data_IF_491736404586
#
_entry.id   IF_491736404586
#
_cell.length_a   1.000
_cell.length_b   1.000
_cell.length_c   1.000
_cell.angle_alpha   90.00
_cell.angle_beta   90.00
_cell.angle_gamma   90.00
#
_symmetry.space_group_name_H-M   'P 1'
#
loop_
_entity.id
_entity.type
_entity.pdbx_description
1 polymer ?
#
# COMPACT_ATOMS: atom_id res chain seq x y z
N UNK A 1 12.58 17.01 -6.62
CA UNK A 1 12.38 15.29 -6.16
C UNK A 1 13.65 14.37 -6.69
N UNK A 2 14.02 13.78 -5.43
CA UNK A 2 15.33 12.94 -5.57
C UNK A 2 15.31 11.72 -6.62
N UNK A 3 15.93 10.92 -8.00
CA UNK A 3 15.59 10.49 -8.66
C UNK A 3 15.32 9.11 -7.84
N UNK A 4 15.52 9.09 -6.78
CA UNK A 4 14.77 7.81 -5.75
C UNK A 4 12.88 7.56 -5.62
N UNK A 5 12.66 8.79 -5.40
CA UNK A 5 11.47 9.32 -5.40
C UNK A 5 10.37 8.84 -6.67
N UNK A 6 10.83 9.83 -7.71
CA UNK A 6 10.76 9.39 -9.19
C UNK A 6 10.54 7.38 -9.54
N UNK A 7 11.58 7.36 -9.41
CA UNK A 7 11.67 5.72 -9.63
C UNK A 7 10.58 4.85 -9.08
N UNK A 8 10.07 5.71 -7.70
CA UNK A 8 9.57 4.49 -6.53
C UNK A 8 8.38 4.53 -7.37
N UNK A 9 7.99 6.06 -7.37
CA UNK A 9 6.39 6.23 -8.28
C UNK A 9 5.93 5.85 -9.26
N UNK A 10 7.33 5.68 -10.02
CA UNK A 10 7.06 4.76 -11.27
C UNK A 10 7.13 3.34 -11.61
N UNK A 11 7.54 2.58 -10.23
CA UNK A 11 7.68 1.08 -10.42
C UNK A 11 6.04 1.22 -9.30
N UNK A 12 5.68 1.96 -8.64
CA UNK A 12 4.15 1.52 -8.14
C UNK A 12 3.26 2.26 -9.35
N UNK A 13 3.45 2.89 -10.05
CA UNK A 13 2.56 3.15 -10.95
C UNK A 13 2.55 1.85 -11.72
N UNK A 14 3.58 1.34 -12.75
CA UNK A 14 3.84 0.28 -13.46
C UNK A 14 2.81 -1.05 -12.76
N UNK A 15 3.37 -1.24 -11.81
CA UNK A 15 2.59 -2.53 -10.89
C UNK A 15 1.20 -2.01 -10.60
N UNK A 16 0.81 -1.23 -9.73
CA UNK A 16 -0.49 -0.54 -9.78
C UNK A 16 -1.27 -0.69 -11.20
N UNK A 17 -0.83 -0.63 -12.20
CA UNK A 17 -1.31 -0.40 -13.75
C UNK A 17 -1.59 -1.79 -13.82
N UNK A 18 -0.98 -2.89 -13.62
CA UNK A 18 -1.26 -4.45 -13.89
C UNK A 18 -1.98 -5.07 -12.78
N UNK A 19 -1.76 -4.52 -11.78
CA UNK A 19 -2.97 -4.64 -10.59
C UNK A 19 -4.21 -4.59 -11.12
N UNK A 20 -4.43 -3.50 -10.90
CA UNK A 20 -5.71 -3.05 -11.41
C UNK A 20 -6.31 -3.53 -12.91
N UNK A 21 -5.43 -3.88 -13.98
CA UNK A 21 -5.87 -4.34 -15.06
C UNK A 21 -6.67 -6.27 -14.66
N UNK A 22 -5.13 -6.68 -13.69
CA UNK A 22 -6.07 -7.95 -13.49
C UNK A 22 -7.28 -8.37 -12.55
N UNK A 23 -7.44 -6.97 -11.16
CA UNK A 23 -8.57 -6.79 -10.81
C UNK A 23 -9.86 -6.47 -11.16
N UNK A 24 -9.89 -5.46 -12.12
CA UNK A 24 -11.01 -5.21 -13.28
C UNK A 24 -11.31 -6.27 -13.98
N UNK A 25 -10.11 -6.54 -14.80
CA UNK A 25 -10.54 -8.55 -15.44
C UNK A 25 -11.65 -9.46 -15.10
N UNK A 26 -10.96 -9.45 -13.75
CA UNK A 26 -11.73 -10.46 -12.39
C UNK A 26 -12.65 -10.37 -12.30
N UNK A 27 -12.99 -8.80 -11.78
CA UNK A 27 -14.46 -8.81 -11.02
C UNK A 27 -15.58 -8.74 -12.43
N UNK A 28 -15.37 -7.64 -13.56
CA UNK A 28 -16.29 -8.04 -15.10
C UNK A 28 -16.53 -9.20 -15.37
N UNK A 29 -15.56 -10.23 -15.50
CA UNK A 29 -15.81 -11.45 -15.74
C UNK A 29 -16.24 -12.24 -14.69
N UNK A 30 -16.06 -12.54 -13.76
CA UNK A 30 -17.27 -12.93 -12.33
C UNK A 30 -18.47 -12.31 -12.51
N UNK A 31 -18.80 -11.48 -12.58
CA UNK A 31 -20.08 -10.38 -12.66
C UNK A 31 -21.25 -11.11 -13.44
N UNK A 32 -20.03 -10.93 -15.10
CA UNK A 32 -21.09 -11.94 -15.90
C UNK A 32 -21.12 -12.82 -16.55
N UNK A 33 -20.33 -13.77 -15.73
CA UNK A 33 -20.62 -15.20 -15.76
C UNK A 33 -21.16 -15.66 -14.63
N UNK A 34 -21.71 -15.03 -13.54
CA UNK A 34 -22.66 -15.86 -12.91
C UNK A 34 -23.71 -14.78 -12.35
N UNK A 35 -24.02 -13.87 -13.44
CA UNK A 35 -25.23 -13.05 -13.68
C UNK A 35 -25.08 -12.38 -12.67
N UNK A 36 -24.36 -11.87 -11.52
CA UNK A 36 -24.73 -11.23 -10.43
C UNK A 36 -25.01 -9.88 -10.79
N UNK A 37 -26.14 -9.46 -10.39
CA UNK A 37 -27.37 -8.12 -10.86
C UNK A 37 -27.45 -7.07 -9.21
N UNK A 38 -27.76 -5.67 -9.10
CA UNK A 38 -27.64 -5.17 -7.80
C UNK A 38 -28.74 -5.97 -7.41
N UNK A 39 -29.53 -6.47 -8.01
CA UNK A 39 -31.43 -6.20 -7.05
C UNK A 39 -31.67 -7.92 -6.92
N UNK A 40 -30.54 -8.79 -7.29
CA UNK A 40 -30.93 -10.21 -6.49
C UNK A 40 -30.36 -10.37 -5.43
N UNK A 41 -30.29 -9.67 -3.84
CA UNK A 41 -29.69 -9.92 -2.61
C UNK A 41 -30.28 -11.21 -2.17
N UNK A 42 -31.20 -12.14 -2.42
CA UNK A 42 -31.90 -12.77 -2.24
C UNK A 42 -31.26 -14.50 -2.32
N UNK A 43 -30.65 -14.50 -1.33
CA UNK A 43 -29.78 -15.78 -1.08
C UNK A 43 -30.58 -17.46 -1.26
N UNK A 44 -29.97 -18.06 -2.33
CA UNK A 44 -30.86 -19.20 -2.89
C UNK A 44 -30.32 -20.25 -2.08
N UNK A 45 -28.74 -20.09 -2.02
CA UNK A 45 -27.72 -21.24 -1.43
C UNK A 45 -26.35 -20.60 -1.14
N UNK A 46 -26.13 -21.42 -0.43
CA UNK A 46 -24.76 -21.27 -0.08
C UNK A 46 -23.86 -20.56 -0.75
N UNK A 47 -23.39 -21.96 -2.22
CA UNK A 47 -22.69 -21.11 -3.28
C UNK A 47 -23.03 -19.94 -3.25
N UNK A 48 -23.66 -19.35 -3.97
CA UNK A 48 -24.26 -18.04 -4.24
C UNK A 48 -23.88 -16.99 -3.32
N UNK A 49 -24.06 -17.31 -1.72
CA UNK A 49 -23.58 -16.66 -1.15
C UNK A 49 -22.17 -16.32 -1.20
N UNK A 50 -21.22 -17.71 -1.24
CA UNK A 50 -19.77 -17.34 -1.42
C UNK A 50 -19.30 -16.29 -2.33
N UNK A 51 -20.26 -16.71 -3.65
CA UNK A 51 -19.36 -16.25 -4.95
C UNK A 51 -20.37 -14.33 -4.35
N UNK A 52 -21.69 -14.28 -4.38
CA UNK A 52 -21.63 -12.62 -4.08
C UNK A 52 -20.43 -12.45 -2.78
N UNK A 53 -20.08 -12.50 -1.71
CA UNK A 53 -19.53 -11.93 -0.97
C UNK A 53 -17.83 -11.74 -0.86
N UNK A 54 -17.77 -13.06 -2.31
CA UNK A 54 -16.17 -13.12 -2.69
C UNK A 54 -15.91 -11.92 -3.47
N UNK A 55 -17.19 -11.57 -4.64
CA UNK A 55 -17.07 -10.57 -5.45
C UNK A 55 -17.29 -9.73 -4.97
N UNK A 56 -17.82 -9.07 -3.58
CA UNK A 56 -18.14 -7.38 -3.30
C UNK A 56 -16.67 -7.44 -2.80
N UNK A 57 -15.72 -8.14 -2.64
CA UNK A 57 -14.87 -8.17 -1.27
C UNK A 57 -13.75 -7.58 -2.62
N UNK A 58 -13.56 -8.46 -3.77
CA UNK A 58 -12.51 -8.63 -4.89
C UNK A 58 -13.19 -7.09 -5.43
N UNK A 59 -14.26 -6.34 -5.68
CA UNK A 59 -14.60 -5.04 -6.35
C UNK A 59 -14.40 -4.24 -5.59
N UNK A 60 -14.38 -4.17 -3.90
CA UNK A 60 -13.92 -3.17 -3.09
C UNK A 60 -12.02 -3.28 -3.31
N UNK A 61 -12.00 -3.97 -3.41
CA UNK A 61 -10.15 -4.09 -3.27
C UNK A 61 -9.76 -3.20 -4.56
N UNK A 62 -10.42 -3.89 -5.63
CA UNK A 62 -10.10 -3.63 -7.17
C UNK A 62 -10.22 -1.79 -7.21
N UNK A 63 -11.19 -1.36 -6.48
CA UNK A 63 -11.91 0.04 -6.54
C UNK A 63 -10.61 0.78 -6.01
N UNK A 64 -9.79 0.34 -4.47
CA UNK A 64 -9.28 0.63 -4.20
C UNK A 64 -8.24 0.54 -4.73
N UNK A 65 -7.32 -0.45 -5.30
CA UNK A 65 -5.97 -0.53 -6.65
C UNK A 65 -5.95 0.52 -7.60
N UNK A 66 -7.83 0.30 -8.06
CA UNK A 66 -7.62 1.43 -9.22
C UNK A 66 -7.52 2.90 -8.53
N UNK A 67 -8.31 3.33 -7.84
CA UNK A 67 -7.92 4.68 -6.99
C UNK A 67 -6.52 5.09 -6.56
N UNK A 68 -6.29 4.22 -6.34
CA UNK A 68 -4.40 4.46 -5.65
C UNK A 68 -3.77 4.85 -6.42
N UNK A 69 -3.93 3.58 -7.72
CA UNK A 69 -3.19 3.76 -8.80
C UNK A 69 -3.11 5.38 -9.52
N UNK A 70 -4.67 5.46 -10.09
CA UNK A 70 -4.59 7.05 -10.80
C UNK A 70 -3.99 7.91 -9.75
N UNK A 71 -4.19 7.91 -8.52
CA UNK A 71 -3.36 8.83 -7.41
C UNK A 71 -1.85 9.54 -7.89
N UNK A 72 -1.23 7.95 -7.70
CA UNK A 72 -0.02 7.78 -7.96
C UNK A 72 0.50 8.96 -9.34
N UNK A 73 -0.24 8.23 -10.40
CA UNK A 73 -0.03 8.61 -11.66
C UNK A 73 -0.70 10.28 -11.58
N UNK A 74 -1.78 10.97 -11.45
CA UNK A 74 -2.02 12.61 -11.03
C UNK A 74 -0.42 12.81 -10.45
N UNK A 75 -0.12 12.25 -9.32
CA UNK A 75 1.21 12.88 -8.41
C UNK A 75 2.31 13.05 -9.36
N UNK A 76 2.43 11.89 -11.08
CA UNK A 76 3.82 11.73 -11.84
C UNK A 76 3.61 13.10 -13.01
N UNK A 77 1.97 13.01 -13.16
CA UNK A 77 1.95 13.60 -14.05
C UNK A 77 1.35 15.16 -14.83
N UNK A 78 1.05 15.27 -13.35
CA UNK A 78 -0.09 16.81 -13.13
C UNK A 78 0.89 17.85 -12.18
N UNK A 79 2.42 16.90 -11.67
CA UNK A 79 2.79 17.80 -10.27
C UNK A 79 2.16 18.12 -9.23
N UNK A 80 0.43 17.92 -8.94
CA UNK A 80 -0.50 18.56 -8.06
C UNK A 80 0.08 18.25 -6.91
N UNK A 81 1.40 17.29 -6.55
CA UNK A 81 1.43 17.29 -5.21
C UNK A 81 3.13 17.12 -5.01
N UNK A 82 3.14 18.43 -4.31
CA UNK A 82 4.91 19.08 -4.08
C UNK A 82 4.99 17.86 -2.57
N UNK A 83 4.07 17.50 -2.05
CA UNK A 83 4.07 16.87 -0.62
C UNK A 83 3.68 15.42 -1.00
N UNK A 84 4.55 14.39 -0.64
CA UNK A 84 4.56 12.76 -1.01
C UNK A 84 3.73 11.90 0.46
N UNK A 85 2.62 11.71 -0.11
CA UNK A 85 1.46 11.33 0.04
C UNK A 85 1.93 9.75 0.53
N UNK A 86 2.76 9.26 1.48
CA UNK A 86 3.72 8.07 1.39
C UNK A 86 2.74 6.99 1.92
N UNK A 87 1.62 7.21 3.59
CA UNK A 87 1.04 6.69 4.20
C UNK A 87 -0.63 6.01 3.56
N UNK A 88 -0.39 7.08 2.51
CA UNK A 88 -2.01 7.07 1.83
C UNK A 88 -1.47 5.81 0.81
N UNK A 89 -1.07 5.68 0.13
CA UNK A 89 -0.28 4.73 -0.97
C UNK A 89 -0.11 3.49 -0.15
N UNK A 90 0.39 3.51 0.68
CA UNK A 90 0.84 2.25 1.88
C UNK A 90 -0.38 1.48 2.24
N UNK A 91 -1.05 2.36 3.13
CA UNK A 91 -2.16 1.78 3.54
C UNK A 91 -3.37 1.28 2.42
N UNK A 92 -3.43 2.27 1.45
CA UNK A 92 -4.40 1.86 0.21
C UNK A 92 -4.20 0.49 -0.66
N UNK A 93 -2.83 -0.13 -0.71
CA UNK A 93 -2.46 -1.17 -0.90
C UNK A 93 -2.44 -1.85 -0.02
N UNK A 94 -1.95 -1.92 1.04
CA UNK A 94 -2.43 -2.96 1.97
C UNK A 94 -4.20 -3.21 2.18
N UNK A 95 -5.08 -2.35 2.22
CA UNK A 95 -6.52 -2.37 2.07
C UNK A 95 -7.26 -3.39 0.86
N UNK A 96 -6.37 -2.96 -0.22
CA UNK A 96 -6.57 -3.83 -1.58
C UNK A 96 -6.21 -4.81 -1.77
N UNK A 97 -4.67 -5.13 -0.79
CA UNK A 97 -4.46 -6.89 -0.86
C UNK A 97 -5.18 -7.62 0.28
N UNK A 98 -5.94 -6.92 1.11
CA UNK A 98 -6.26 -7.76 2.54
C UNK A 98 -7.78 -8.01 1.97
N UNK A 99 -8.74 -7.05 0.89
CA UNK A 99 -9.69 -7.29 0.49
C UNK A 99 -9.51 -8.31 -0.84
N UNK A 100 -8.56 -8.30 -1.79
CA UNK A 100 -8.47 -9.18 -2.53
C UNK A 100 -8.45 -10.54 -1.66
N UNK A 101 -7.21 -10.77 -1.28
CA UNK A 101 -7.00 -11.95 -0.69
C UNK A 101 -7.53 -12.64 0.34
N UNK A 102 -8.46 -11.81 1.02
CA UNK A 102 -9.64 -12.18 1.91
C UNK A 102 -11.07 -12.89 1.07
N UNK A 103 -11.20 -12.50 -0.66
CA UNK A 103 -11.96 -12.74 -1.24
C UNK A 103 -11.05 -14.29 -1.82
N UNK A 104 -10.08 -14.35 -2.42
CA UNK A 104 -9.00 -15.63 -3.01
C UNK A 104 -9.44 -16.83 -1.78
N UNK A 105 -9.43 -16.43 -0.51
CA UNK A 105 -9.43 -17.07 0.11
C UNK A 105 -10.74 -17.90 0.70
N UNK A 106 -12.43 -16.73 0.50
CA UNK A 106 -13.13 -17.28 0.79
C UNK A 106 -13.62 -17.94 -0.83
N UNK A 107 -13.46 -17.46 -1.51
CA UNK A 107 -13.76 -18.22 -2.90
C UNK A 107 -13.26 -19.86 -3.06
N UNK A 108 -11.81 -19.48 -2.65
CA UNK A 108 -10.90 -20.67 -3.17
C UNK A 108 -10.87 -21.87 -2.04
N UNK A 109 -11.57 -21.54 -0.95
CA UNK A 109 -11.40 -22.71 0.02
C UNK A 109 -13.07 -23.66 -0.11
N UNK A 110 -13.76 -22.75 -0.16
CA UNK A 110 -15.56 -22.82 -0.24
C UNK A 110 -15.69 -23.04 -1.75
N UNK A 111 -15.22 -23.54 -2.98
CA UNK A 111 -15.86 -23.60 -3.80
C UNK A 111 -14.31 -23.93 -4.85
N UNK A 112 -13.79 -24.48 -4.23
CA UNK A 112 -12.14 -25.59 -4.81
C UNK A 112 -12.17 -26.21 -5.76
N UNK A 113 -13.52 -26.84 -6.11
CA UNK A 113 -13.62 -28.01 -7.26
C UNK A 113 -14.53 -26.79 -8.66
N UNK A 114 -14.69 -25.51 -8.49
CA UNK A 114 -15.21 -24.88 -9.19
C UNK A 114 -14.04 -23.49 -9.55
N UNK A 115 -12.61 -24.08 -9.11
CA UNK A 115 -12.17 -22.49 -9.73
C UNK A 115 -12.20 -22.68 -11.14
N UNK A 116 -12.26 -21.15 -11.34
CA UNK A 116 -12.10 -20.57 -12.92
C UNK A 116 -11.09 -19.90 -13.41
N UNK A 117 -11.08 -19.56 -14.11
CA UNK A 117 -9.40 -18.97 -14.73
C UNK A 117 -9.07 -17.82 -14.29
N UNK A 118 -10.50 -16.85 -14.06
CA UNK A 118 -10.60 -15.36 -13.64
C UNK A 118 -10.43 -15.36 -12.02
N UNK A 119 -10.20 -16.37 -11.30
CA UNK A 119 -9.79 -16.58 -9.75
C UNK A 119 -8.36 -16.85 -9.93
N UNK A 120 -7.50 -16.84 -10.96
CA UNK A 120 -6.27 -16.76 -10.90
C UNK A 120 -5.59 -15.68 -11.19
N UNK A 121 -6.61 -14.44 -11.87
CA UNK A 121 -6.43 -12.86 -12.62
C UNK A 121 -6.83 -12.47 -11.01
N UNK A 122 -7.26 -12.53 -10.56
CA UNK A 122 -7.86 -12.21 -9.08
C UNK A 122 -6.73 -12.57 -8.35
N UNK A 123 -6.14 -13.09 -7.78
CA UNK A 123 -5.29 -13.87 -7.15
C UNK A 123 -3.61 -13.24 -7.75
N UNK A 124 -3.02 -13.32 -9.08
CA UNK A 124 -1.76 -12.62 -9.45
C UNK A 124 -2.36 -11.26 -9.51
N UNK A 125 -3.36 -10.62 -9.35
CA UNK A 125 -3.72 -9.07 -9.04
C UNK A 125 -3.11 -8.97 -7.46
N UNK A 126 -4.22 -9.73 -6.76
CA UNK A 126 -3.15 -9.31 -4.96
C UNK A 126 -2.36 -9.67 -4.67
N UNK A 127 -1.57 -10.27 -5.52
CA UNK A 127 -0.37 -10.59 -5.14
C UNK A 127 0.74 -9.66 -5.73
N UNK A 128 0.31 -8.92 -6.80
CA UNK A 128 1.28 -7.32 -7.59
C UNK A 128 0.59 -6.36 -6.47
N UNK A 129 -0.62 -6.13 -5.87
CA UNK A 129 -1.25 -5.33 -4.86
C UNK A 129 0.20 -5.16 -3.40
N UNK A 130 0.25 -6.58 -3.08
CA UNK A 130 0.90 -6.95 -1.70
C UNK A 130 2.44 -7.01 -2.14
N UNK A 131 3.24 -6.92 -3.54
CA UNK A 131 4.09 -6.74 -3.46
C UNK A 131 4.75 -4.95 -3.96
N UNK A 132 3.91 -4.23 -4.34
CA UNK A 132 3.62 -2.89 -3.79
C UNK A 132 3.63 -2.43 -2.42
N UNK A 133 2.65 -2.83 -1.98
CA UNK A 133 2.68 -2.48 -0.34
C UNK A 133 3.92 -2.61 -0.07
N UNK A 134 4.34 -3.90 0.15
CA UNK A 134 6.02 -4.30 0.50
C UNK A 134 7.20 -3.62 -0.17
N UNK A 135 7.00 -2.77 -1.43
CA UNK A 135 7.89 -2.23 -1.96
C UNK A 135 7.83 -0.62 -1.18
N UNK A 136 6.81 0.17 -0.88
CA UNK A 136 6.35 1.35 -0.25
C UNK A 136 6.74 1.01 1.31
N UNK A 137 6.74 0.13 1.99
CA UNK A 137 6.76 -0.38 3.03
C UNK A 137 8.59 -0.39 3.66
N UNK A 138 9.07 -1.29 2.54
CA UNK A 138 10.92 -1.23 2.25
C UNK A 138 11.46 0.19 2.13
N UNK A 139 11.42 1.06 0.66
CA UNK A 139 11.44 2.29 0.57
C UNK A 139 11.20 3.06 1.83
N UNK A 140 10.15 3.25 2.87
CA UNK A 140 10.37 4.12 3.83
C UNK A 140 11.13 3.62 5.01
N UNK A 141 11.26 2.00 4.93
CA UNK A 141 12.25 1.59 6.03
C UNK A 141 13.53 2.24 5.86
N UNK A 142 14.07 1.57 4.50
CA UNK A 142 15.03 2.03 4.33
C UNK A 142 15.72 4.23 4.23
N UNK A 143 14.54 4.66 3.88
CA UNK A 143 14.59 6.03 3.98
C UNK A 143 14.96 6.54 5.66
N UNK A 144 13.70 6.19 6.24
CA UNK A 144 13.91 6.02 7.97
C UNK A 144 15.89 5.65 8.31
N UNK A 145 16.68 4.25 8.16
CA UNK A 145 17.24 4.35 8.66
C UNK A 145 18.35 5.37 7.85
N UNK A 146 18.43 5.27 6.48
CA UNK A 146 19.40 6.28 6.23
C UNK A 146 19.34 7.74 6.89
N UNK A 147 18.28 7.75 7.21
CA UNK A 147 18.30 9.79 8.00
C UNK A 147 18.81 9.60 9.14
N UNK A 148 18.76 7.97 9.92
CA UNK A 148 18.87 7.82 11.20
C UNK A 148 20.93 7.73 11.31
N UNK A 149 21.25 7.12 10.07
CA UNK A 149 22.99 6.30 9.89
C UNK A 149 23.51 7.47 9.62
N UNK A 150 23.02 8.20 8.04
CA UNK A 150 24.08 8.93 7.41
C UNK A 150 22.99 10.21 7.32
N UNK A 151 23.01 11.06 8.54
CA UNK A 151 22.48 12.74 8.18
C UNK A 151 23.06 13.75 7.53
N UNK A 152 24.40 13.54 7.26
CA UNK A 152 24.94 14.15 5.93
C UNK A 152 25.25 13.77 4.61
N UNK A 153 24.37 12.97 4.22
CA UNK A 153 24.19 12.45 2.97
C UNK A 153 23.82 13.36 2.14
N UNK A 154 24.20 13.86 1.26
CA UNK A 154 23.68 14.74 0.15
C UNK A 154 22.39 14.49 -0.42
N UNK A 155 21.92 13.01 -0.76
CA UNK A 155 20.87 12.77 -0.58
C UNK A 155 19.66 13.22 -0.31
N UNK A 156 19.77 13.95 1.33
CA UNK A 156 18.95 14.46 1.72
C UNK A 156 18.81 15.98 2.44
N UNK A 157 19.87 16.75 1.74
CA UNK A 157 20.70 17.82 2.21
C UNK A 157 20.25 18.75 0.58
N UNK A 158 19.40 18.12 -0.09
CA UNK A 158 18.86 19.22 -1.51
C UNK A 158 18.08 19.07 -1.79
N UNK A 159 17.01 19.19 -0.60
CA UNK A 159 15.72 19.16 -0.06
C UNK A 159 15.54 20.47 0.65
N UNK A 160 16.04 22.26 0.00
CA UNK A 160 16.27 23.34 1.22
C UNK A 160 14.56 23.30 1.91
N UNK A 161 14.42 22.52 2.46
CA UNK A 161 13.53 23.36 3.90
C UNK A 161 14.17 23.49 4.96
N UNK A 162 14.48 24.66 5.26
CA UNK A 162 14.96 24.85 6.68
C UNK A 162 14.01 23.98 7.73
N UNK A 163 14.14 23.05 8.35
CA UNK A 163 13.58 22.20 9.40
C UNK A 163 14.80 22.55 10.17
N UNK A 164 14.68 24.20 10.66
CA UNK A 164 14.88 23.97 12.22
C UNK A 164 13.54 24.49 13.09
N UNK A 165 12.82 23.01 13.21
CA UNK A 165 11.78 23.17 14.47
C UNK A 165 11.54 21.70 15.04
N UNK A 166 12.42 20.29 14.50
CA UNK A 166 11.94 19.55 15.49
C UNK A 166 13.19 18.84 15.92
N UNK A 167 13.98 19.47 16.31
CA UNK A 167 15.21 19.01 17.18
C UNK A 167 14.68 19.69 18.76
N UNK A 168 13.82 20.82 18.83
CA UNK A 168 13.42 21.18 20.52
C UNK A 168 12.36 19.74 21.40
N UNK A 169 12.13 18.87 21.04
CA UNK A 169 11.38 17.82 21.06
C UNK A 169 12.28 16.68 21.71
N UNK A 170 13.16 16.09 21.10
CA UNK A 170 14.32 15.49 21.52
C UNK A 170 15.88 15.58 22.95
N UNK A 171 15.63 17.16 23.22
CA UNK A 171 16.60 17.35 23.80
C UNK A 171 16.24 17.01 25.03
N UNK A 172 15.26 17.41 25.61
CA UNK A 172 14.99 16.98 27.44
C UNK A 172 14.55 15.43 27.42
N UNK A 173 14.95 14.54 26.57
CA UNK A 173 14.61 12.73 27.50
C UNK A 173 16.07 12.38 27.70
N UNK A 174 17.60 12.76 27.01
CA UNK A 174 18.08 12.34 27.53
C UNK A 174 19.04 12.69 28.62
N UNK A 175 18.71 13.34 29.66
CA UNK A 175 19.24 14.23 30.75
C UNK A 175 18.91 12.91 31.91
N UNK A 176 19.42 11.93 32.04
CA UNK A 176 19.30 11.11 33.02
C UNK A 176 20.60 10.14 32.71
N UNK A 177 21.36 11.10 33.24
CA UNK A 177 22.51 9.98 34.46
C UNK A 177 23.47 8.84 33.46
N UNK A 178 24.52 8.99 33.22
CA UNK A 178 25.79 8.85 34.04
C UNK A 178 26.80 9.30 33.61
N UNK A 179 27.60 10.42 34.27
CA UNK A 179 28.58 10.60 34.38
C UNK A 179 30.27 9.62 35.29
N UNK A 180 30.31 9.01 34.49
CA UNK A 180 31.67 7.70 34.95
C UNK A 180 32.88 8.90 34.76
N UNK A 181 32.94 9.50 35.94
CA UNK A 181 34.64 9.58 36.66
C UNK A 181 34.06 10.68 38.09
N UNK A 182 34.40 10.15 39.11
CA UNK A 182 34.17 10.51 40.67
C UNK A 182 35.14 11.44 40.70
N UNK A 183 34.85 13.32 40.67
CA UNK A 183 35.77 13.72 42.31
C UNK A 183 34.44 14.98 41.93
N UNK A 184 34.24 14.79 43.67
CA UNK A 184 33.84 16.23 44.27
C UNK A 184 34.72 17.49 43.60
N UNK A 185 33.70 18.43 44.08
CA UNK A 185 34.21 20.02 43.79
C UNK A 185 33.34 20.82 44.51
N UNK A 186 33.35 21.03 46.18
CA UNK A 186 32.41 22.00 46.78
C UNK A 186 33.03 23.48 46.09
N UNK A 187 32.25 24.93 46.27
CA UNK A 187 33.19 25.75 45.95
C UNK A 187 31.55 26.55 45.27
#
# INVERSE_FOLDING_TARGET
>A
MTQLIKQRKLVSLVTGCVSSAFGVVNVVTMGIENGITLKDIIVASEAACVIKSSYGMYTVGTIVEVAVTVFVGLTIFVEMMKKDFYYVNLISHAIAFLAIGSACIVYGVKLNTRITWYFWLGLLGGVVAFGNFLYWFCTQMFRRYLKRHHPDDPLFSLGGDNFTNDNTYNESYNNENYDETGDYVEG
#
